data_IF_760865543816
#
_entry.id   IF_760865543816
#
_cell.length_a   1.000
_cell.length_b   1.000
_cell.length_c   1.000
_cell.angle_alpha   90.00
_cell.angle_beta   90.00
_cell.angle_gamma   90.00
#
_symmetry.space_group_name_H-M   'P 1'
#
loop_
_entity.id
_entity.type
_entity.pdbx_description
1 polymer ?
#
# COMPACT_ATOMS: atom_id res chain seq x y z
N UNK A 1 -13.13 8.96 17.69
CA UNK A 1 -11.32 8.56 18.29
C UNK A 1 -11.08 9.54 17.27
N UNK A 2 -9.96 10.03 18.14
CA UNK A 2 -8.94 11.55 17.65
C UNK A 2 -8.04 10.40 16.55
N UNK A 3 -7.88 10.39 15.64
CA UNK A 3 -6.58 9.64 14.67
C UNK A 3 -5.84 10.86 13.79
N UNK A 4 -4.86 10.68 14.03
CA UNK A 4 -3.47 11.13 13.36
C UNK A 4 -3.06 10.42 12.16
N UNK A 5 -2.98 10.82 10.83
CA UNK A 5 -2.73 10.54 9.87
C UNK A 5 -1.42 11.18 9.41
N UNK A 6 0.05 10.63 9.84
CA UNK A 6 1.10 11.11 8.69
C UNK A 6 1.48 10.25 7.60
N UNK A 7 0.94 11.31 6.57
CA UNK A 7 1.46 11.32 5.00
C UNK A 7 0.03 11.49 4.45
N UNK A 8 -1.18 11.56 5.35
CA UNK A 8 -2.53 11.81 4.79
C UNK A 8 -3.28 12.17 3.53
N UNK A 9 -2.12 13.33 3.11
CA UNK A 9 -2.37 13.95 1.76
C UNK A 9 -1.85 13.09 0.38
N UNK A 10 -1.40 11.73 0.67
CA UNK A 10 -1.58 11.07 -0.53
C UNK A 10 -2.78 10.09 -0.88
N UNK A 11 -3.22 9.22 -2.08
CA UNK A 11 -4.18 8.89 -2.50
C UNK A 11 -4.94 8.21 -1.34
N UNK A 12 -4.30 7.35 -1.00
CA UNK A 12 -4.93 6.57 0.12
C UNK A 12 -5.19 7.29 1.53
N UNK A 13 -4.35 8.10 1.27
CA UNK A 13 -4.43 8.91 3.06
C UNK A 13 -5.64 9.94 3.17
N UNK A 14 -5.67 10.07 1.57
CA UNK A 14 -6.87 11.43 1.32
C UNK A 14 -7.94 10.37 1.78
N UNK A 15 -8.16 9.05 1.06
CA UNK A 15 -9.29 8.27 0.72
C UNK A 15 -9.47 8.23 2.18
N UNK A 16 -9.09 7.54 3.34
CA UNK A 16 -8.83 7.15 4.38
C UNK A 16 -9.65 8.16 5.75
N UNK A 17 -9.05 9.25 5.41
CA UNK A 17 -9.33 10.64 5.92
C UNK A 17 -10.45 11.42 5.94
N UNK A 18 -11.06 10.97 4.55
CA UNK A 18 -12.52 11.23 4.27
C UNK A 18 -13.41 10.22 4.44
N UNK A 19 -13.20 8.70 4.63
CA UNK A 19 -14.13 7.87 4.77
C UNK A 19 -14.28 7.92 6.64
N UNK A 20 -13.24 7.90 7.29
CA UNK A 20 -13.30 8.47 8.81
C UNK A 20 -13.70 9.21 9.30
N UNK A 21 -13.59 10.75 8.84
CA UNK A 21 -14.20 11.73 8.96
C UNK A 21 -15.87 11.44 8.80
N UNK A 22 -16.13 10.97 7.80
CA UNK A 22 -17.68 10.98 7.53
C UNK A 22 -18.50 9.72 8.98
N UNK A 23 -17.07 8.38 8.92
CA UNK A 23 -18.00 7.97 10.10
C UNK A 23 -17.49 8.54 11.67
N UNK A 24 -17.48 10.03 11.86
CA UNK A 24 -17.49 10.98 12.61
C UNK A 24 -16.40 10.49 14.01
N UNK A 25 -15.21 10.14 13.08
CA UNK A 25 -13.32 10.58 14.19
C UNK A 25 -13.18 11.89 13.60
N UNK A 26 -12.28 12.26 15.07
CA UNK A 26 -11.57 13.64 14.26
C UNK A 26 -10.35 13.38 13.94
N UNK A 27 -10.32 13.84 12.71
CA UNK A 27 -8.97 13.68 11.87
C UNK A 27 -7.85 14.60 11.83
N UNK A 28 -6.68 14.51 12.19
CA UNK A 28 -5.59 15.13 11.68
C UNK A 28 -4.86 14.47 10.81
N UNK A 29 -4.35 15.22 10.31
CA UNK A 29 -3.33 15.17 9.01
C UNK A 29 -2.12 15.29 9.32
N UNK A 30 -1.18 15.12 8.92
CA UNK A 30 0.24 15.53 8.57
C UNK A 30 0.84 15.55 7.38
N UNK A 31 1.47 16.59 6.76
CA UNK A 31 1.87 16.76 5.71
C UNK A 31 2.75 17.92 5.46
N UNK A 32 3.68 17.67 4.20
CA UNK A 32 4.89 18.12 3.96
C UNK A 32 4.29 19.74 2.98
N UNK A 33 2.87 19.26 2.29
CA UNK A 33 2.14 20.90 1.67
C UNK A 33 0.82 20.62 2.56
N UNK A 34 0.69 21.89 2.82
CA UNK A 34 -0.52 22.23 2.98
C UNK A 34 -1.42 22.66 2.05
N UNK A 35 -1.39 22.21 1.21
CA UNK A 35 -2.62 22.40 0.03
C UNK A 35 -3.66 22.02 0.57
N UNK A 36 -4.57 22.96 1.11
CA UNK A 36 -6.20 22.69 1.16
C UNK A 36 -6.63 21.77 0.15
N UNK A 37 -7.25 20.47 0.20
CA UNK A 37 -8.42 20.17 -0.56
C UNK A 37 -9.83 21.08 -0.45
N UNK A 38 -10.61 21.54 -1.59
CA UNK A 38 -11.76 21.84 -0.86
C UNK A 38 -12.65 21.18 -0.21
N UNK A 39 -12.98 19.96 -0.30
CA UNK A 39 -13.69 19.22 0.49
C UNK A 39 -13.21 18.41 1.63
N UNK A 40 -12.30 19.42 2.08
CA UNK A 40 -11.37 19.06 3.45
C UNK A 40 -11.82 19.69 4.40
N UNK A 41 -12.45 18.50 5.35
CA UNK A 41 -13.12 18.84 6.60
C UNK A 41 -12.10 18.44 7.69
N UNK A 42 -10.89 17.90 8.01
CA UNK A 42 -10.42 17.82 8.62
C UNK A 42 -9.27 18.45 8.74
N UNK A 43 -8.09 18.57 10.06
CA UNK A 43 -6.85 19.56 9.89
C UNK A 43 -6.17 18.88 9.08
N UNK A 44 -5.02 19.68 9.16
CA UNK A 44 -3.64 19.66 8.75
C UNK A 44 -2.67 20.13 9.52
N UNK A 45 -1.96 19.21 9.79
CA UNK A 45 -0.14 20.24 10.02
C UNK A 45 0.81 19.56 9.38
N UNK A 46 1.76 20.97 9.29
CA UNK A 46 2.88 21.05 8.43
C UNK A 46 4.11 19.91 9.25
N UNK A 47 4.60 18.73 8.92
CA UNK A 47 5.55 18.23 9.54
C UNK A 47 6.36 18.07 8.19
N UNK A 48 7.89 17.67 8.55
CA UNK A 48 9.18 17.25 7.41
C UNK A 48 9.00 15.47 7.44
N UNK A 49 8.45 15.12 8.54
CA UNK A 49 9.03 13.67 8.94
C UNK A 49 10.01 13.05 8.90
N UNK A 50 10.89 14.17 9.71
CA UNK A 50 12.54 14.10 10.38
C UNK A 50 12.55 14.90 11.62
N UNK A 51 11.90 15.58 11.60
CA UNK A 51 12.25 16.50 13.47
C UNK A 51 10.85 16.87 13.89
N UNK A 52 10.95 16.58 15.19
CA UNK A 52 9.25 17.34 16.20
C UNK A 52 9.02 18.53 15.88
N UNK A 53 7.81 18.67 16.10
CA UNK A 53 7.32 20.04 15.89
C UNK A 53 6.18 20.25 16.78
N UNK A 54 5.23 21.24 16.55
CA UNK A 54 4.25 22.20 16.97
C UNK A 54 3.38 20.65 17.08
N UNK A 55 3.29 20.19 15.76
CA UNK A 55 2.52 18.58 15.67
C UNK A 55 2.70 17.54 16.44
N UNK A 56 3.67 16.96 17.33
CA UNK A 56 4.14 16.14 18.05
C UNK A 56 3.14 15.90 19.41
N UNK A 57 2.52 17.59 19.85
CA UNK A 57 1.45 17.10 20.37
C UNK A 57 0.28 16.88 20.58
N UNK A 58 -0.18 16.29 18.95
CA UNK A 58 -1.20 15.54 18.54
C UNK A 58 -1.01 13.93 18.71
N UNK A 59 0.46 13.24 19.03
CA UNK A 59 0.27 12.15 19.50
C UNK A 59 0.00 12.08 20.86
N UNK A 60 0.21 12.63 21.98
CA UNK A 60 -0.57 12.71 23.21
C UNK A 60 -2.05 12.60 23.43
N UNK A 61 -2.62 12.83 22.10
CA UNK A 61 -3.91 13.55 21.70
C UNK A 61 -4.80 12.44 21.24
N UNK A 62 -4.30 11.78 20.52
CA UNK A 62 -4.86 10.58 19.63
C UNK A 62 -5.18 9.10 20.07
N UNK A 63 -5.98 8.52 20.10
CA UNK A 63 -6.38 7.40 20.30
C UNK A 63 -5.62 6.54 19.34
N UNK A 64 -5.82 6.42 17.92
CA UNK A 64 -4.86 5.62 16.86
C UNK A 64 -3.79 6.60 16.42
N UNK A 65 -2.65 6.65 15.29
CA UNK A 65 -1.53 6.59 14.40
C UNK A 65 -2.19 5.95 13.36
N UNK A 66 -2.51 6.21 11.98
CA UNK A 66 -2.04 5.80 10.83
C UNK A 66 -1.11 6.07 9.74
N UNK A 67 -0.02 5.84 10.41
CA UNK A 67 1.25 6.02 9.48
C UNK A 67 1.01 5.40 7.80
N UNK A 68 1.10 6.90 7.20
CA UNK A 68 0.94 6.12 5.53
C UNK A 68 2.26 6.95 4.36
N UNK A 69 3.23 7.34 5.36
CA UNK A 69 4.11 8.31 5.01
C UNK A 69 4.87 7.57 3.90
N UNK A 70 5.27 8.16 2.54
CA UNK A 70 6.62 7.17 1.96
C UNK A 70 6.37 8.10 0.38
N UNK A 71 7.90 8.38 -0.37
CA UNK A 71 7.39 8.55 -1.36
C UNK A 71 7.25 7.63 -2.61
N UNK A 72 6.52 8.07 -3.49
CA UNK A 72 6.18 7.04 -4.43
C UNK A 72 7.41 6.52 -4.92
N UNK A 73 7.22 4.76 -5.33
CA UNK A 73 8.06 3.98 -5.98
C UNK A 73 8.04 4.25 -7.38
N UNK A 74 6.93 5.28 -8.10
CA UNK A 74 6.93 5.22 -9.48
C UNK A 74 8.11 5.95 -10.04
N UNK A 75 9.56 5.92 -9.95
CA UNK A 75 10.39 6.74 -10.23
C UNK A 75 11.57 5.82 -10.94
N UNK A 76 12.57 6.07 -11.46
CA UNK A 76 13.90 5.56 -11.48
C UNK A 76 14.35 5.48 -10.36
N UNK A 77 15.39 4.48 -10.45
CA UNK A 77 15.54 3.81 -9.06
C UNK A 77 17.20 4.52 -8.99
N UNK A 78 17.27 5.78 -9.13
CA UNK A 78 19.14 6.27 -9.28
C UNK A 78 19.20 6.24 -7.18
N UNK A 79 20.59 6.28 -7.19
CA UNK A 79 21.21 6.23 -5.56
C UNK A 79 20.23 7.32 -5.13
N UNK A 80 19.62 9.00 -5.59
CA UNK A 80 19.03 9.86 -4.88
C UNK A 80 17.59 9.17 -4.57
N UNK A 81 17.08 8.68 -5.55
CA UNK A 81 15.88 8.39 -5.05
C UNK A 81 15.56 7.08 -4.68
N UNK A 82 16.90 5.74 -4.06
CA UNK A 82 16.78 4.90 -3.99
C UNK A 82 16.91 5.50 -2.07
N UNK A 83 17.83 6.56 -1.74
CA UNK A 83 17.79 7.04 -0.73
C UNK A 83 16.58 7.78 -0.12
N UNK A 84 16.15 8.60 -0.88
CA UNK A 84 14.60 9.12 -0.25
C UNK A 84 13.43 8.06 0.01
N UNK A 85 13.13 6.92 -1.02
CA UNK A 85 12.53 5.88 -0.94
C UNK A 85 12.49 5.81 0.25
N UNK A 86 13.39 5.28 0.92
CA UNK A 86 14.06 4.42 1.80
C UNK A 86 13.63 5.46 3.30
N UNK A 87 14.60 7.20 3.18
CA UNK A 87 14.05 7.81 4.32
C UNK A 87 13.46 7.98 4.95
N UNK A 88 12.43 8.52 3.65
CA UNK A 88 10.81 8.36 3.49
C UNK A 88 9.72 7.57 4.38
N UNK A 89 10.37 6.79 4.47
CA UNK A 89 9.83 5.36 5.13
C UNK A 89 10.45 5.22 6.71
N UNK A 90 11.72 5.08 6.87
CA UNK A 90 12.17 4.85 8.07
C UNK A 90 11.87 5.94 8.45
N UNK A 91 12.55 7.13 8.48
CA UNK A 91 13.00 8.24 9.29
C UNK A 91 11.79 8.54 9.79
N UNK A 92 10.66 8.62 9.29
CA UNK A 92 9.11 8.92 9.85
C UNK A 92 8.91 8.21 11.03
N UNK A 93 8.89 6.81 10.69
CA UNK A 93 8.72 5.09 11.26
C UNK A 93 9.39 5.38 12.70
N UNK A 94 10.50 5.78 13.12
CA UNK A 94 11.34 6.06 13.82
C UNK A 94 10.99 7.10 14.72
N UNK A 95 10.94 8.18 14.33
CA UNK A 95 10.41 9.67 14.48
C UNK A 95 8.86 9.68 15.47
N UNK A 96 7.82 8.59 14.54
CA UNK A 96 7.00 8.37 15.23
C UNK A 96 6.63 7.48 16.92
N UNK A 97 7.84 6.69 16.67
CA UNK A 97 7.81 5.52 17.52
C UNK A 97 8.56 6.40 18.98
N UNK A 98 9.81 7.05 18.95
CA UNK A 98 10.35 7.84 19.74
C UNK A 98 8.96 8.58 20.41
N UNK A 99 8.59 9.57 19.31
CA UNK A 99 7.51 10.25 20.49
C UNK A 99 6.18 9.69 21.01
N UNK A 100 5.84 8.56 19.97
CA UNK A 100 4.84 7.59 20.61
C UNK A 100 5.82 7.20 22.19
N UNK A 101 6.67 6.32 22.46
CA UNK A 101 7.65 6.16 23.31
C UNK A 101 7.74 6.66 24.71
N UNK A 102 8.25 8.28 24.37
CA UNK A 102 7.83 9.32 25.41
C UNK A 102 6.11 9.70 25.65
N UNK A 103 5.13 9.84 25.15
CA UNK A 103 3.89 10.37 25.39
C UNK A 103 3.58 9.53 26.70
N UNK A 104 3.49 10.35 27.97
CA UNK A 104 2.41 9.84 29.04
C UNK A 104 1.32 9.55 28.97
N UNK A 105 0.49 9.94 27.37
CA UNK A 105 -0.53 8.70 27.06
C UNK A 105 -0.74 8.62 25.71
N UNK A 106 0.11 7.57 25.36
CA UNK A 106 0.49 7.03 23.76
C UNK A 106 -0.96 6.33 23.17
N UNK A 107 -0.94 6.82 21.86
CA UNK A 107 -2.37 6.40 21.21
C UNK A 107 -2.06 4.40 21.45
N UNK A 108 -3.48 3.79 21.31
CA UNK A 108 -3.73 2.85 21.31
C UNK A 108 -3.09 1.82 20.44
N UNK A 109 -3.07 2.36 19.51
CA UNK A 109 -3.12 1.76 17.93
C UNK A 109 -2.28 2.55 17.22
N UNK A 110 -1.15 1.80 16.51
CA UNK A 110 0.24 2.07 15.85
C UNK A 110 -0.51 1.27 14.19
N UNK A 111 -1.13 1.63 13.20
CA UNK A 111 -0.68 1.17 12.01
C UNK A 111 -0.13 1.68 11.46
N UNK A 112 0.96 1.07 10.63
CA UNK A 112 2.03 1.34 10.04
C UNK A 112 2.32 0.71 8.42
N UNK A 113 2.13 1.89 7.59
CA UNK A 113 1.96 1.53 6.27
C UNK A 113 2.92 0.14 5.96
N UNK A 114 3.01 -0.98 5.51
CA UNK A 114 3.95 -2.01 4.50
C UNK A 114 3.87 -2.37 2.81
N UNK A 115 3.95 -3.41 2.90
CA UNK A 115 3.75 -3.69 1.46
C UNK A 115 4.05 -5.31 1.40
N UNK A 116 2.88 -5.70 0.83
CA UNK A 116 3.09 -7.12 0.09
C UNK A 116 3.94 -7.93 -0.88
N UNK A 117 4.89 -6.47 -1.25
CA UNK A 117 6.31 -6.43 -1.98
C UNK A 117 7.43 -7.33 -0.69
N UNK A 118 7.05 -7.30 0.14
CA UNK A 118 8.10 -7.92 1.37
C UNK A 118 7.95 -9.62 1.43
N UNK A 119 6.93 -10.00 0.90
CA UNK A 119 6.68 -11.39 0.10
C UNK A 119 7.48 -11.36 -0.97
N UNK A 120 8.17 -12.90 -0.94
CA UNK A 120 8.62 -13.07 -2.60
C UNK A 120 8.02 -13.26 -3.58
N UNK A 121 8.99 -13.48 -4.69
CA UNK A 121 8.00 -13.54 -5.57
C UNK A 121 7.62 -14.79 -6.06
N UNK A 122 5.85 -14.63 -6.36
CA UNK A 122 5.46 -16.24 -5.77
C UNK A 122 4.42 -16.38 -6.98
N UNK A 123 5.16 -17.68 -7.83
CA UNK A 123 3.83 -17.87 -8.94
C UNK A 123 3.12 -19.47 -8.16
N UNK A 124 4.20 -20.18 -7.36
CA UNK A 124 3.83 -21.45 -7.08
C UNK A 124 2.54 -21.42 -6.08
N UNK A 125 2.68 -20.68 -4.90
CA UNK A 125 1.41 -20.44 -3.97
C UNK A 125 1.46 -19.34 -3.44
N UNK A 126 -0.24 -19.39 -2.84
CA UNK A 126 -0.35 -17.58 -2.42
C UNK A 126 0.36 -17.48 -1.14
N UNK A 127 0.56 -16.25 -0.63
CA UNK A 127 1.37 -15.53 0.36
C UNK A 127 0.55 -15.15 1.76
N UNK A 128 0.50 -15.63 2.64
CA UNK A 128 -0.32 -14.96 3.69
C UNK A 128 0.42 -14.56 5.08
N UNK A 129 -0.25 -14.26 6.08
CA UNK A 129 0.28 -13.42 7.09
C UNK A 129 0.87 -14.68 8.12
N UNK A 130 0.70 -16.01 7.86
CA UNK A 130 0.61 -17.40 8.84
C UNK A 130 2.22 -17.54 7.77
N UNK A 131 2.10 -18.38 7.07
CA UNK A 131 3.31 -18.85 6.02
C UNK A 131 3.60 -18.22 4.97
N UNK A 132 3.42 -17.33 4.90
CA UNK A 132 3.91 -16.45 3.59
C UNK A 132 5.54 -16.41 4.68
N UNK A 133 6.21 -16.07 3.08
CA UNK A 133 7.74 -16.04 3.01
C UNK A 133 8.31 -15.03 2.99
N UNK A 134 8.94 -14.99 3.49
CA UNK A 134 9.84 -12.88 3.19
C UNK A 134 10.46 -13.32 1.81
N UNK A 135 10.96 -11.92 1.17
CA UNK A 135 11.79 -12.20 0.24
C UNK A 135 13.36 -12.03 0.26
N UNK A 136 13.80 -12.92 0.04
CA UNK A 136 15.47 -12.79 0.33
C UNK A 136 15.99 -11.55 0.33
N UNK A 137 16.87 -10.80 1.22
CA UNK A 137 17.93 -10.30 0.77
C UNK A 137 19.21 -10.98 -0.36
N UNK A 138 19.69 -10.35 -1.66
CA UNK A 138 21.14 -10.78 -1.62
C UNK A 138 21.99 -11.27 -0.52
N UNK A 139 22.39 -10.90 0.20
CA UNK A 139 23.14 -11.20 1.53
C UNK A 139 22.58 -12.47 2.02
N UNK A 140 21.55 -12.80 2.27
CA UNK A 140 20.72 -14.09 2.77
C UNK A 140 20.26 -14.52 2.07
N UNK A 141 21.38 -16.12 1.88
CA UNK A 141 21.02 -17.25 1.21
C UNK A 141 19.51 -18.01 1.40
N UNK A 142 18.28 -17.27 0.44
CA UNK A 142 17.11 -17.94 0.75
C UNK A 142 17.08 -19.42 -0.36
N UNK A 143 16.04 -20.54 -0.23
CA UNK A 143 16.30 -21.26 -0.93
C UNK A 143 14.95 -21.06 -2.35
N UNK A 144 14.51 -19.59 -2.29
CA UNK A 144 13.13 -19.29 -2.84
C UNK A 144 13.46 -18.12 -4.07
N UNK A 145 14.37 -17.74 -4.08
CA UNK A 145 14.53 -16.30 -5.53
C UNK A 145 15.74 -17.02 -6.14
N UNK A 146 15.15 -16.64 -7.10
CA UNK A 146 16.41 -17.17 -8.31
C UNK A 146 17.91 -16.33 -7.68
N UNK A 147 18.75 -17.13 -7.95
CA UNK A 147 20.60 -16.88 -7.39
C UNK A 147 20.48 -14.99 -8.37
N UNK A 148 19.63 -14.72 -9.42
CA UNK A 148 19.98 -13.60 -10.49
C UNK A 148 18.73 -12.08 -10.43
N UNK A 149 18.41 -12.34 -9.31
CA UNK A 149 17.17 -11.08 -9.18
C UNK A 149 17.68 -9.57 -9.95
N UNK A 150 16.77 -9.48 -10.91
CA UNK A 150 17.26 -7.49 -11.30
C UNK A 150 17.43 -6.78 -9.91
N UNK A 151 18.61 -5.87 -9.77
CA UNK A 151 19.00 -5.34 -8.20
C UNK A 151 17.77 -4.07 -7.96
N UNK A 152 16.72 -4.01 -9.08
CA UNK A 152 15.55 -3.26 -8.84
C UNK A 152 14.49 -3.73 -7.81
N UNK A 153 14.52 -5.22 -7.99
CA UNK A 153 13.90 -6.26 -7.23
C UNK A 153 14.37 -6.23 -5.66
N UNK A 154 15.63 -6.24 -5.60
CA UNK A 154 16.08 -6.50 -4.52
C UNK A 154 16.15 -5.26 -3.43
N UNK A 155 16.09 -3.87 -4.34
CA UNK A 155 15.95 -3.23 -3.24
C UNK A 155 14.79 -2.75 -3.12
N UNK A 156 13.74 -2.66 -3.65
CA UNK A 156 12.42 -3.16 -3.12
C UNK A 156 12.10 -3.97 -2.27
N UNK A 157 12.61 -5.28 -2.35
CA UNK A 157 12.69 -5.84 -0.71
C UNK A 157 13.27 -5.21 0.44
N UNK A 158 14.86 -4.73 0.00
CA UNK A 158 15.31 -4.07 0.97
C UNK A 158 14.63 -2.75 1.80
N UNK A 159 13.89 -1.98 0.67
CA UNK A 159 12.77 -0.66 0.88
C UNK A 159 11.84 -1.78 2.46
N UNK A 160 11.12 -2.62 2.34
CA UNK A 160 10.16 -3.35 2.70
C UNK A 160 10.47 -3.75 4.01
N UNK A 161 11.86 -4.82 3.80
CA UNK A 161 12.48 -5.06 5.09
C UNK A 161 12.61 -4.07 5.96
N UNK A 162 13.38 -3.01 5.75
CA UNK A 162 14.36 -1.78 6.43
C UNK A 162 12.88 -0.98 6.96
N UNK A 163 11.61 -0.81 6.57
CA UNK A 163 10.55 -0.39 7.06
C UNK A 163 9.68 -1.07 7.89
N UNK A 164 9.72 -2.19 7.74
CA UNK A 164 8.99 -3.16 8.87
C UNK A 164 10.08 -3.34 10.25
N UNK A 165 11.29 -3.24 10.07
CA UNK A 165 12.71 -3.52 10.59
C UNK A 165 12.55 -2.08 11.69
N UNK A 166 12.48 -1.00 10.97
CA UNK A 166 12.48 0.28 11.85
C UNK A 166 10.53 0.76 12.57
N UNK A 167 9.77 -0.35 12.27
CA UNK A 167 8.88 -0.57 13.22
C UNK A 167 9.10 -0.78 14.60
N UNK A 168 9.40 -2.35 13.84
CA UNK A 168 9.94 -3.15 15.34
C UNK A 168 10.94 -2.70 16.23
N UNK A 169 12.49 -2.21 15.96
CA UNK A 169 12.81 -0.95 16.26
C UNK A 169 12.78 0.06 17.76
N UNK A 170 11.14 0.61 17.45
CA UNK A 170 10.91 1.09 18.60
C UNK A 170 9.89 0.71 19.64
N UNK A 171 10.42 0.45 21.21
CA UNK A 171 9.87 0.13 22.02
C UNK A 171 8.51 0.63 22.59
N UNK A 172 7.48 0.37 22.11
CA UNK A 172 6.10 0.97 22.54
C UNK A 172 5.10 0.44 23.37
N UNK A 173 5.40 -0.39 24.10
CA UNK A 173 4.83 -1.26 25.11
C UNK A 173 3.02 -1.06 25.14
N UNK A 174 2.53 -0.07 25.09
CA UNK A 174 1.74 0.81 25.67
C UNK A 174 0.61 0.69 23.95
N UNK A 175 1.25 0.55 23.16
CA UNK A 175 0.72 0.80 22.02
C UNK A 175 0.84 -0.19 20.77
N UNK A 176 -0.29 -1.31 20.34
CA UNK A 176 -0.68 -2.19 19.35
C UNK A 176 0.20 -1.63 18.21
N UNK A 177 1.29 -2.41 17.69
CA UNK A 177 1.81 -1.95 16.45
C UNK A 177 1.03 -2.83 15.23
N UNK A 178 0.77 -2.43 14.29
CA UNK A 178 0.12 -3.10 13.38
C UNK A 178 0.58 -2.85 11.88
N UNK A 179 1.31 -3.42 11.18
CA UNK A 179 2.22 -3.98 9.87
C UNK A 179 0.67 -4.08 8.49
N UNK A 180 0.69 -2.66 8.12
CA UNK A 180 -0.43 -2.68 7.16
C UNK A 180 0.48 -3.31 5.37
N UNK A 181 0.49 -4.61 5.00
CA UNK A 181 0.97 -5.18 4.37
C UNK A 181 -0.26 -4.91 3.01
N UNK A 182 -0.07 -3.58 2.33
CA UNK A 182 -0.92 -3.54 1.12
C UNK A 182 -0.44 -3.92 0.22
N UNK A 183 -1.21 -4.49 -0.61
CA UNK A 183 -1.56 -4.83 -2.25
C UNK A 183 -1.68 -3.41 -2.85
N UNK A 184 -2.13 -3.15 -4.39
CA UNK A 184 -2.37 -2.00 -5.21
C UNK A 184 -3.81 -1.71 -4.69
N UNK A 185 -3.92 -0.63 -3.86
CA UNK A 185 -5.35 0.22 -3.50
C UNK A 185 -5.64 0.87 -5.27
N UNK A 186 -6.66 0.23 -5.07
CA UNK A 186 -7.44 0.49 -6.32
C UNK A 186 -8.41 1.08 -6.07
N UNK A 187 -8.35 2.31 -6.51
CA UNK A 187 -9.35 3.61 -6.54
C UNK A 187 -9.50 4.76 -7.32
N UNK A 188 -10.51 5.01 -7.90
CA UNK A 188 -10.54 6.34 -8.82
C UNK A 188 -10.06 7.08 -8.62
N UNK A 189 -9.95 8.10 -7.47
CA UNK A 189 -9.62 8.81 -7.07
C UNK A 189 -7.84 9.28 -7.65
N UNK A 190 -7.54 10.40 -8.55
CA UNK A 190 -6.53 10.79 -8.72
C UNK A 190 -5.23 10.41 -7.91
N UNK A 191 -4.21 9.68 -8.64
CA UNK A 191 -2.77 9.69 -8.75
C UNK A 191 -2.82 8.33 -8.13
N UNK A 192 -3.73 7.37 -8.21
CA UNK A 192 -3.22 5.98 -8.18
C UNK A 192 -3.05 5.25 -9.31
N UNK A 193 -2.07 4.11 -9.17
CA UNK A 193 -2.30 2.93 -10.27
C UNK A 193 -3.45 2.47 -10.89
N UNK A 194 -4.79 2.60 -10.38
CA UNK A 194 -6.03 2.05 -10.96
C UNK A 194 -5.93 3.04 -12.34
N UNK A 195 -5.64 4.62 -12.06
CA UNK A 195 -6.00 5.49 -13.35
C UNK A 195 -4.56 5.04 -14.58
N UNK A 196 -3.52 4.94 -14.04
CA UNK A 196 -2.29 3.97 -15.23
C UNK A 196 -3.05 3.30 -15.75
N UNK A 197 -3.49 1.64 -14.93
CA UNK A 197 -4.11 0.71 -16.08
C UNK A 197 -5.34 1.14 -16.50
N UNK A 198 -6.15 2.02 -16.37
CA UNK A 198 -7.53 2.51 -16.69
C UNK A 198 -6.88 3.26 -18.18
N UNK A 199 -5.62 4.07 -18.20
CA UNK A 199 -5.43 4.83 -19.03
C UNK A 199 -4.96 3.21 -20.48
N UNK A 200 -4.16 2.53 -19.77
CA UNK A 200 -3.69 1.44 -20.91
C UNK A 200 -4.62 0.91 -21.07
N UNK A 201 -5.39 0.29 -20.55
CA UNK A 201 -6.82 -0.17 -21.03
C UNK A 201 -7.77 0.43 -21.88
N UNK A 202 -7.99 1.65 -22.08
CA UNK A 202 -8.81 2.48 -22.71
C UNK A 202 -8.29 3.12 -23.95
N UNK A 203 -6.63 2.86 -23.65
CA UNK A 203 -5.73 2.81 -25.21
C UNK A 203 -6.00 1.88 -26.08
N UNK A 204 -6.30 0.56 -25.88
CA UNK A 204 -6.39 -0.54 -26.09
C UNK A 204 -4.98 -0.81 -26.17
N UNK A 205 -3.38 -0.58 -25.23
CA UNK A 205 -2.61 -1.21 -25.03
C UNK A 205 -2.45 -2.00 -23.45
N UNK A 206 -3.78 -2.25 -22.89
CA UNK A 206 -3.94 -3.33 -22.02
C UNK A 206 -4.09 -4.66 -21.95
N UNK A 207 -2.80 -5.22 -22.97
CA UNK A 207 -2.89 -6.23 -22.99
C UNK A 207 -2.30 -7.29 -21.89
N UNK A 208 -1.57 -8.52 -22.43
CA UNK A 208 -0.80 -9.03 -21.00
C UNK A 208 0.22 -8.45 -21.27
N UNK A 209 1.05 -8.11 -19.98
CA UNK A 209 2.21 -7.67 -19.45
C UNK A 209 3.42 -8.27 -19.27
N UNK A 210 4.57 -8.16 -20.25
CA UNK A 210 5.56 -9.75 -19.98
C UNK A 210 5.05 -10.90 -20.91
N UNK A 211 5.40 -12.19 -19.86
CA UNK A 211 4.60 -13.06 -20.37
C UNK A 211 2.87 -13.35 -19.62
N UNK A 212 2.70 -12.63 -18.60
CA UNK A 212 1.40 -12.28 -18.33
C UNK A 212 0.65 -13.49 -17.36
N UNK A 213 1.65 -14.53 -16.73
CA UNK A 213 2.11 -15.48 -15.50
C UNK A 213 1.66 -14.57 -14.62
N UNK A 214 2.45 -13.30 -14.25
CA UNK A 214 2.99 -13.12 -12.46
C UNK A 214 1.30 -12.63 -12.40
N UNK A 215 1.12 -12.75 -10.80
CA UNK A 215 0.01 -12.80 -10.38
C UNK A 215 -0.05 -10.98 -9.61
N UNK A 216 -1.60 -10.41 -9.59
CA UNK A 216 -1.75 -9.50 -9.18
C UNK A 216 -2.28 -9.55 -8.29
N UNK A 217 -1.67 -8.94 -6.96
CA UNK A 217 -2.34 -8.73 -5.88
C UNK A 217 -2.88 -7.17 -5.63
N UNK A 218 -4.34 -6.89 -5.31
CA UNK A 218 -5.08 -5.38 -5.23
C UNK A 218 -6.28 -5.65 -4.15
N UNK A 219 -6.71 -4.90 -3.95
CA UNK A 219 -7.30 -4.39 -3.23
C UNK A 219 -8.57 -3.24 -3.64
N UNK A 220 -9.97 -3.39 -3.24
CA UNK A 220 -10.95 -2.35 -3.71
C UNK A 220 -10.48 -0.74 -2.78
N UNK A 221 -10.45 0.44 -2.95
CA UNK A 221 -10.50 1.01 -2.41
C UNK A 221 -11.53 1.17 -0.67
N UNK A 222 -13.31 0.64 -1.07
CA UNK A 222 -14.25 0.40 0.32
C UNK A 222 -13.51 -0.58 0.93
N UNK A 223 -13.15 -1.61 0.58
CA UNK A 223 -12.73 -2.45 1.66
C UNK A 223 -11.44 -2.17 2.19
N UNK A 224 -10.33 -1.37 1.58
CA UNK A 224 -9.46 -0.85 2.30
C UNK A 224 -9.79 -0.08 3.56
N UNK A 225 -10.52 1.03 3.52
CA UNK A 225 -11.29 1.20 4.60
C UNK A 225 -12.01 0.89 5.76
N UNK A 226 -12.89 -0.39 5.22
CA UNK A 226 -13.49 -1.24 5.95
C UNK A 226 -12.56 -2.54 6.74
N UNK A 227 -11.46 -2.92 6.25
CA UNK A 227 -10.71 -3.33 6.87
C UNK A 227 -9.82 -2.70 8.23
N UNK A 228 -9.87 -0.83 7.66
CA UNK A 228 -9.06 -0.40 8.95
C UNK A 228 -10.30 0.01 9.65
N UNK A 229 -11.17 0.36 9.56
CA UNK A 229 -12.34 0.45 11.03
C UNK A 229 -12.04 -0.92 11.36
N UNK A 230 -12.46 -2.08 11.11
CA UNK A 230 -12.27 -3.36 11.78
C UNK A 230 -11.01 -3.24 12.82
N UNK A 231 -10.00 -3.00 12.22
CA UNK A 231 -8.95 -2.83 13.00
C UNK A 231 -8.67 -1.59 14.09
N UNK A 232 -9.34 -0.61 13.65
CA UNK A 232 -9.49 0.49 14.81
C UNK A 232 -10.62 -0.09 15.92
N UNK A 233 -11.63 -1.19 15.67
CA UNK A 233 -12.53 -1.50 16.57
C UNK A 233 -11.98 -2.90 16.92
N UNK A 234 -11.50 -3.69 16.59
CA UNK A 234 -11.11 -5.10 16.98
C UNK A 234 -9.63 -5.18 16.35
N UNK A 235 -8.38 -4.75 17.31
CA UNK A 235 -7.06 -4.49 17.05
C UNK A 235 -6.87 -5.96 17.30
N UNK A 236 -7.31 -6.58 17.91
CA UNK A 236 -6.82 -8.32 19.06
C UNK A 236 -6.83 -9.05 17.95
N UNK A 237 -7.39 -8.84 16.59
CA UNK A 237 -7.42 -10.19 15.75
C UNK A 237 -6.29 -10.02 15.42
N UNK A 238 -5.29 -9.15 15.28
CA UNK A 238 -3.97 -9.31 15.04
C UNK A 238 -2.59 -10.02 15.63
N UNK A 239 -2.90 -10.61 17.02
CA UNK A 239 -2.10 -10.66 18.06
C UNK A 239 -1.73 -12.29 17.54
N UNK A 240 -2.23 -12.91 17.01
CA UNK A 240 -2.04 -14.01 16.35
C UNK A 240 -0.90 -14.20 14.68
N UNK A 241 -0.74 -12.92 14.23
CA UNK A 241 0.46 -12.48 13.07
C UNK A 241 1.30 -11.39 13.66
N UNK A 242 1.40 -11.58 15.23
CA UNK A 242 2.64 -10.44 15.66
C UNK A 242 2.18 -9.06 14.97
N UNK A 243 1.18 -8.87 14.63
CA UNK A 243 0.49 -7.59 14.40
C UNK A 243 0.55 -7.05 12.60
N UNK A 244 0.55 -8.11 12.08
CA UNK A 244 0.50 -8.28 10.88
C UNK A 244 -0.49 -8.78 10.09
N UNK A 245 -0.88 -7.75 8.71
CA UNK A 245 -1.96 -7.93 8.05
C UNK A 245 -1.77 -7.66 6.77
N UNK A 246 -2.54 -8.75 5.50
CA UNK A 246 -2.30 -8.06 4.57
C UNK A 246 -3.99 -7.66 3.78
N UNK A 247 -3.37 -6.49 3.73
CA UNK A 247 -4.79 -5.30 3.12
C UNK A 247 -4.69 -5.56 1.43
N UNK A 248 -5.14 -6.77 0.77
CA UNK A 248 -4.95 -7.23 -0.03
C UNK A 248 -6.77 -7.54 -0.39
N UNK A 249 -7.07 -7.99 -1.72
CA UNK A 249 -8.71 -8.90 -2.13
C UNK A 249 -8.19 -10.46 -2.09
N UNK A 250 -9.05 -11.52 -1.61
CA UNK A 250 -8.89 -13.01 -1.20
C UNK A 250 -8.08 -13.40 -2.95
N UNK A 251 -8.80 -12.83 -4.00
CA UNK A 251 -8.40 -13.73 -5.06
C UNK A 251 -7.17 -12.47 -6.03
N UNK A 252 -5.80 -12.84 -5.69
CA UNK A 252 -5.03 -12.33 -6.24
C UNK A 252 -4.93 -13.29 -7.82
N UNK A 253 -4.72 -12.46 -9.20
CA UNK A 253 -4.98 -12.58 -10.45
C UNK A 253 -4.15 -12.63 -11.44
N UNK A 254 -3.82 -14.01 -12.53
CA UNK A 254 -2.70 -13.25 -13.41
C UNK A 254 -2.80 -12.21 -14.13
N UNK A 255 -1.75 -11.26 -14.23
CA UNK A 255 -1.85 -10.33 -15.22
C UNK A 255 -2.76 -10.44 -16.31
N UNK A 256 -2.31 -11.23 -17.54
CA UNK A 256 -2.82 -11.58 -18.34
C UNK A 256 -4.50 -11.36 -18.15
N UNK A 257 -5.33 -11.96 -16.92
CA UNK A 257 -6.77 -12.07 -16.82
C UNK A 257 -7.48 -10.91 -16.15
N UNK A 258 -6.23 -10.16 -15.14
CA UNK A 258 -6.63 -9.15 -14.53
C UNK A 258 -6.83 -7.98 -15.26
N UNK A 259 -6.25 -7.82 -16.63
CA UNK A 259 -5.82 -6.89 -17.69
C UNK A 259 -7.10 -6.72 -18.74
N UNK A 260 -7.36 -8.38 -18.70
CA UNK A 260 -8.57 -8.68 -19.74
C UNK A 260 -9.76 -7.88 -19.01
N UNK A 261 -10.10 -8.16 -17.55
CA UNK A 261 -11.51 -7.95 -16.69
C UNK A 261 -11.37 -6.39 -17.62
N UNK A 262 -10.31 -5.51 -16.58
CA UNK A 262 -10.37 -4.52 -16.88
C UNK A 262 -10.83 -3.69 -17.78
N UNK A 263 -10.08 -4.37 -19.27
CA UNK A 263 -10.58 -3.64 -20.63
C UNK A 263 -12.13 -4.26 -20.58
N UNK A 264 -12.29 -5.09 -20.50
CA UNK A 264 -14.15 -5.54 -20.90
C UNK A 264 -14.86 -4.59 -19.83
N UNK A 265 -14.71 -4.03 -19.16
CA UNK A 265 -14.98 -3.05 -17.78
C UNK A 265 -15.21 -1.98 -18.82
N UNK A 266 -14.61 -1.71 -19.45
CA UNK A 266 -14.20 -0.35 -19.87
C UNK A 266 -15.05 -0.31 -21.39
N UNK A 267 -14.85 -1.69 -22.03
CA UNK A 267 -15.53 -1.67 -23.15
C UNK A 267 -14.77 -1.64 -24.34
N UNK A 268 -13.54 -1.75 -23.89
CA UNK A 268 -12.41 -2.28 -24.82
C UNK A 268 -12.27 -3.48 -25.41
N UNK A 269 -12.52 -4.30 -26.54
CA UNK A 269 -12.57 -6.28 -26.91
C UNK A 269 -11.14 -6.03 -27.19
N UNK A 270 -10.26 -5.45 -27.66
CA UNK A 270 -8.78 -5.87 -27.41
C UNK A 270 -7.97 -5.07 -26.93
N UNK A 271 -6.62 -5.22 -26.14
CA UNK A 271 -5.32 -5.24 -25.93
C UNK A 271 -4.18 -5.35 -26.57
N UNK A 272 -3.12 -4.68 -26.81
CA UNK A 272 -1.83 -5.18 -27.37
C UNK A 272 -1.26 -5.38 -25.61
N UNK A 273 -0.57 -6.40 -26.18
CA UNK A 273 0.55 -7.25 -24.99
C UNK A 273 1.63 -6.13 -25.32
N UNK A 274 2.39 -6.04 -23.98
CA UNK A 274 3.80 -5.71 -24.20
C UNK A 274 4.88 -6.42 -23.92
N UNK A 275 5.27 -6.71 -24.22
CA UNK A 275 6.40 -7.39 -24.50
C UNK A 275 7.60 -7.13 -23.55
N UNK A 276 8.40 -7.90 -22.75
CA UNK A 276 9.74 -7.44 -21.62
C UNK A 276 10.09 -6.16 -22.31
N UNK A 277 10.37 -6.04 -23.67
CA UNK A 277 11.33 -5.08 -23.84
C UNK A 277 10.76 -3.97 -24.45
N UNK A 278 9.62 -3.96 -25.02
CA UNK A 278 8.43 -3.08 -24.56
C UNK A 278 8.61 -2.51 -23.52
N UNK A 279 8.32 -3.26 -22.47
CA UNK A 279 8.38 -2.65 -20.97
C UNK A 279 8.94 -1.61 -20.53
N UNK A 280 10.52 -2.09 -20.96
CA UNK A 280 11.69 -1.71 -20.67
C UNK A 280 11.47 -0.12 -21.21
N UNK A 281 11.34 -0.20 -22.83
CA UNK A 281 11.26 1.69 -23.43
C UNK A 281 10.10 2.07 -22.64
N UNK A 282 8.82 1.62 -22.74
CA UNK A 282 7.81 1.90 -22.20
C UNK A 282 7.87 2.82 -20.26
N UNK A 283 8.62 2.10 -19.79
CA UNK A 283 9.37 1.92 -18.29
C UNK A 283 10.40 3.50 -18.24
N UNK A 284 11.08 3.31 -19.15
CA UNK A 284 11.85 4.35 -19.38
C UNK A 284 11.52 5.79 -20.20
N UNK A 285 10.34 5.75 -21.13
CA UNK A 285 10.00 7.18 -21.46
C UNK A 285 8.95 7.38 -20.43
N UNK A 286 8.14 6.62 -19.18
CA UNK A 286 7.66 7.09 -18.19
C UNK A 286 8.31 7.06 -17.04
N UNK A 287 9.53 7.19 -16.75
CA UNK A 287 10.70 6.99 -15.68
C UNK A 287 10.55 6.49 -14.45
N UNK A 288 9.88 5.16 -14.74
CA UNK A 288 9.63 4.10 -13.96
C UNK A 288 10.49 2.58 -14.10
N UNK A 289 10.10 1.81 -13.30
CA UNK A 289 10.67 0.39 -13.58
C UNK A 289 10.10 -0.50 -13.66
N UNK A 290 10.51 -1.57 -14.56
CA UNK A 290 9.71 -2.68 -14.53
C UNK A 290 8.94 -3.35 -13.45
N UNK A 291 9.94 -3.41 -12.84
CA UNK A 291 9.67 -4.22 -11.48
C UNK A 291 8.18 -4.05 -10.88
N UNK A 292 7.86 -2.48 -10.67
CA UNK A 292 6.29 -2.61 -10.55
C UNK A 292 5.18 -3.67 -11.52
N UNK A 293 5.41 -4.18 -12.12
CA UNK A 293 4.84 -4.47 -12.88
C UNK A 293 5.15 -6.09 -13.60
N UNK A 294 5.93 -6.85 -13.74
CA UNK A 294 6.78 -7.85 -13.45
C UNK A 294 6.55 -8.98 -12.67
N UNK A 295 6.69 -8.51 -11.45
CA UNK A 295 7.29 -8.94 -10.35
C UNK A 295 5.63 -9.87 -9.67
N UNK A 296 5.69 -10.94 -9.68
CA UNK A 296 4.59 -11.85 -9.12
C UNK A 296 4.67 -11.50 -7.36
N UNK A 297 2.95 -10.92 -7.72
CA UNK A 297 2.68 -10.55 -6.06
C UNK A 297 1.33 -11.28 -5.72
N UNK A 298 1.30 -11.97 -4.82
CA UNK A 298 0.20 -13.47 -4.60
C UNK A 298 0.20 -13.34 -2.86
N UNK A 299 -0.06 -12.69 -2.61
CA UNK A 299 -1.01 -12.03 -1.39
C UNK A 299 -2.11 -12.17 -1.13
N UNK A 300 -2.58 -13.23 -0.37
CA UNK A 300 -4.14 -13.17 0.32
C UNK A 300 -4.36 -13.01 1.57
N UNK A 301 -5.56 -12.57 2.13
CA UNK A 301 -5.51 -11.84 3.07
C UNK A 301 -6.22 -12.86 4.57
N UNK A 302 -5.53 -14.32 4.88
CA UNK A 302 -5.84 -15.33 5.99
C UNK A 302 -6.47 -14.67 6.94
N UNK A 303 -5.79 -14.04 7.57
CA UNK A 303 -6.15 -13.43 8.91
C UNK A 303 -7.80 -12.76 8.76
N UNK A 304 -8.17 -12.41 7.69
CA UNK A 304 -9.02 -11.13 7.79
C UNK A 304 -10.32 -12.05 7.28
N UNK A 305 -10.05 -13.32 6.66
CA UNK A 305 -11.09 -13.98 6.14
C UNK A 305 -11.15 -15.00 7.42
N UNK A 306 -10.58 -15.60 8.04
CA UNK A 306 -10.58 -16.70 9.28
C UNK A 306 -11.60 -15.75 10.68
N UNK A 307 -11.38 -14.66 10.75
CA UNK A 307 -11.97 -13.72 11.59
C UNK A 307 -13.08 -12.94 10.84
N UNK A 308 -13.73 -13.74 9.81
CA UNK A 308 -14.82 -13.49 8.92
C UNK A 308 -15.53 -11.98 8.73
N UNK A 309 -14.02 -11.57 8.01
CA UNK A 309 -14.35 -10.08 7.31
C UNK A 309 -14.68 -10.62 5.95
N UNK A 310 -16.00 -10.22 5.56
CA UNK A 310 -16.63 -10.31 4.44
C UNK A 310 -16.10 -8.86 3.27
N UNK A 311 -15.82 -8.96 2.33
CA UNK A 311 -14.99 -8.56 1.38
C UNK A 311 -16.21 -7.55 0.28
N UNK A 312 -16.50 -6.60 0.12
CA UNK A 312 -17.57 -6.41 -0.46
C UNK A 312 -17.11 -6.45 -2.20
N UNK A 313 -16.06 -6.37 -2.89
CA UNK A 313 -15.63 -6.75 -3.88
C UNK A 313 -14.18 -8.16 -3.56
N UNK A 314 -14.96 -9.00 -3.33
CA UNK A 314 -14.03 -10.50 -3.19
C UNK A 314 -13.57 -11.08 -4.68
N UNK A 315 -13.65 -10.25 -5.90
CA UNK A 315 -12.81 -11.01 -6.96
C UNK A 315 -13.29 -9.16 -7.89
N UNK A 316 -11.95 -9.89 -8.74
CA UNK A 316 -11.45 -8.52 -9.39
C UNK A 316 -12.27 -8.10 -10.29
N UNK A 317 -12.99 -9.14 -11.34
CA UNK A 317 -14.20 -8.60 -12.18
C UNK A 317 -15.28 -7.15 -11.49
N UNK A 318 -15.53 -7.73 -10.51
CA UNK A 318 -17.00 -7.01 -9.22
C UNK A 318 -16.21 -5.90 -9.29
N UNK A 319 -14.89 -6.28 -8.81
CA UNK A 319 -13.98 -4.25 -8.43
C UNK A 319 -14.20 -3.41 -9.67
N UNK A 320 -13.32 -3.72 -10.56
CA UNK A 320 -12.93 -3.61 -11.86
C UNK A 320 -14.37 -2.92 -12.65
N UNK A 321 -15.77 -4.01 -12.69
CA UNK A 321 -16.68 -2.98 -13.29
C UNK A 321 -17.36 -1.69 -12.16
N UNK A 322 -17.05 -1.95 -10.76
CA UNK A 322 -17.57 -0.86 -9.92
C UNK A 322 -16.60 0.17 -9.79
N UNK A 323 -15.52 0.05 -10.05
CA UNK A 323 -14.17 0.93 -9.93
C UNK A 323 -14.54 2.31 -11.36
N UNK A 324 -14.87 1.32 -12.48
CA UNK A 324 -14.76 1.93 -13.45
C UNK A 324 -15.86 2.91 -13.76
N UNK A 325 -17.36 2.70 -13.13
CA UNK A 325 -18.56 2.62 -13.41
C UNK A 325 -18.14 4.02 -12.41
N UNK A 326 -17.68 4.33 -11.30
CA UNK A 326 -17.25 6.03 -10.83
C UNK A 326 -16.81 6.41 -11.64
N UNK A 327 -15.27 5.72 -11.65
CA UNK A 327 -14.59 6.95 -12.82
C UNK A 327 -15.19 7.81 -13.85
N UNK A 328 -16.03 6.72 -14.49
CA UNK A 328 -17.06 7.49 -15.69
C UNK A 328 -18.08 8.58 -15.25
N UNK A 329 -18.68 8.15 -13.59
CA UNK A 329 -19.31 9.26 -13.28
C UNK A 329 -18.46 10.50 -12.65
N UNK A 330 -17.11 10.56 -12.74
CA UNK A 330 -16.12 11.60 -12.01
C UNK A 330 -15.81 12.79 -13.52
N UNK A 331 -16.33 12.04 -14.43
CA UNK A 331 -15.72 12.67 -15.73
C UNK A 331 -17.67 13.17 -16.22
#
# INVERSE_FOLDING_TARGET
MRILIPGGTGQVGTLLARHLDKAGHEITVLSRNLKNHPEQRWRTLAWDGVNPGPWADEIHRSDAVIHLSGRSVNCRYTPENRKEIIDSRVNPTLLLGKLIAASPTPPKIWMNASTSTFYRNALDRPQDEFTGEPADLPNERGVHEPANLPETWSFSFDVAHRWEASLAATPTPQTRKIRLRSSMVMSPDPGGVFSVFSKLARLGLGGAQGNGKQYVSWIHDQDFCRITDLLLEQPEITDETDGIVNMTAPEPMPNKEFMRELRQAWGVPFGLPATNWMLEIGTFVMRTETELVLKSRRAVPTLLLKNGFEFSFPTWPQAARNLVRRAKAAH
#
